data_IF_972247789316
#
_entry.id   IF_972247789316
#
_cell.length_a   1.000
_cell.length_b   1.000
_cell.length_c   1.000
_cell.angle_alpha   90.00
_cell.angle_beta   90.00
_cell.angle_gamma   90.00
#
_symmetry.space_group_name_H-M   'P 1'
#
loop_
_entity.id
_entity.type
_entity.pdbx_description
1 polymer ?
#
# COMPACT_ATOMS: atom_id res chain seq x y z
N UNK A 1 -27.47 -20.82 -16.76
CA UNK A 1 -27.80 -21.95 -17.85
C UNK A 1 -29.38 -22.35 -17.86
N UNK A 2 -30.17 -22.31 -16.74
CA UNK A 2 -31.52 -22.54 -16.63
C UNK A 2 -31.81 -22.02 -17.76
N UNK A 3 -31.77 -20.31 -17.74
CA UNK A 3 -32.67 -19.64 -18.91
C UNK A 3 -32.81 -19.87 -20.20
N UNK A 4 -31.60 -20.80 -20.80
CA UNK A 4 -31.05 -20.76 -21.86
C UNK A 4 -31.64 -22.64 -22.43
N UNK A 5 -32.12 -22.75 -21.23
CA UNK A 5 -32.55 -24.60 -21.45
C UNK A 5 -33.96 -24.43 -21.61
N UNK A 6 -34.64 -23.85 -20.54
CA UNK A 6 -36.31 -22.85 -21.01
C UNK A 6 -36.35 -22.68 -22.10
N UNK A 7 -35.36 -21.93 -22.88
CA UNK A 7 -35.81 -21.68 -23.77
C UNK A 7 -35.77 -22.41 -24.98
N UNK A 8 -34.41 -23.58 -24.93
CA UNK A 8 -34.96 -24.81 -26.28
C UNK A 8 -35.99 -25.36 -25.90
N UNK A 9 -36.20 -25.55 -24.36
CA UNK A 9 -37.72 -26.70 -24.17
C UNK A 9 -38.59 -25.55 -24.91
N UNK A 10 -39.07 -24.72 -24.58
CA UNK A 10 -39.97 -23.86 -25.20
C UNK A 10 -40.43 -24.12 -26.79
N UNK A 11 -38.74 -23.94 -27.31
CA UNK A 11 -38.78 -23.83 -28.78
C UNK A 11 -39.12 -25.17 -29.08
N UNK A 12 -38.84 -26.39 -28.69
CA UNK A 12 -38.83 -27.50 -29.21
C UNK A 12 -40.43 -27.89 -29.03
N UNK A 13 -41.09 -27.49 -28.30
CA UNK A 13 -42.94 -27.49 -28.21
C UNK A 13 -43.47 -27.22 -29.70
N UNK A 14 -42.74 -26.42 -30.68
CA UNK A 14 -43.14 -25.57 -31.59
C UNK A 14 -45.01 -24.90 -31.69
N UNK A 15 -44.78 -24.22 -29.88
CA UNK A 15 -46.53 -24.02 -30.33
C UNK A 15 -46.26 -22.39 -30.25
N UNK A 16 -45.03 -21.97 -30.36
CA UNK A 16 -44.92 -20.61 -30.81
C UNK A 16 -44.39 -19.95 -31.66
N UNK A 17 -44.15 -18.87 -32.29
CA UNK A 17 -43.36 -18.16 -32.98
C UNK A 17 -42.14 -18.35 -32.82
N UNK A 18 -40.76 -18.26 -33.48
CA UNK A 18 -39.67 -17.33 -32.39
C UNK A 18 -39.44 -15.83 -32.47
N UNK A 19 -40.26 -15.36 -33.11
CA UNK A 19 -40.59 -14.10 -32.54
C UNK A 19 -41.22 -13.83 -31.34
N UNK A 20 -42.00 -14.64 -31.04
CA UNK A 20 -42.93 -14.53 -29.73
C UNK A 20 -42.02 -15.24 -28.50
N UNK A 21 -41.16 -16.56 -28.26
CA UNK A 21 -40.49 -16.65 -27.84
C UNK A 21 -39.16 -15.82 -27.73
N UNK A 22 -38.61 -15.29 -28.23
CA UNK A 22 -37.70 -14.38 -28.32
C UNK A 22 -37.94 -12.80 -27.60
N UNK A 23 -39.31 -12.68 -27.37
CA UNK A 23 -40.16 -11.89 -26.80
C UNK A 23 -39.99 -12.27 -25.25
N UNK A 24 -40.92 -12.86 -25.41
CA UNK A 24 -40.83 -13.72 -23.34
C UNK A 24 -39.70 -13.59 -22.81
N UNK A 25 -38.88 -14.21 -23.54
CA UNK A 25 -37.39 -13.86 -22.99
C UNK A 25 -36.32 -13.22 -22.99
N UNK A 26 -36.87 -12.09 -23.86
CA UNK A 26 -36.10 -10.33 -23.75
C UNK A 26 -34.73 -10.95 -24.47
N UNK A 27 -34.97 -11.68 -25.15
CA UNK A 27 -33.19 -11.70 -26.69
C UNK A 27 -33.92 -11.39 -27.39
N UNK A 28 -32.78 -11.08 -28.01
CA UNK A 28 -33.27 -10.43 -29.85
C UNK A 28 -33.08 -11.43 -30.31
N UNK A 29 -33.56 -11.66 -31.84
CA UNK A 29 -34.21 -12.68 -32.68
C UNK A 29 -32.70 -13.63 -33.12
N UNK A 30 -31.58 -13.03 -33.86
CA UNK A 30 -30.26 -13.12 -33.73
C UNK A 30 -29.57 -14.07 -32.98
N UNK A 31 -29.76 -13.98 -31.47
CA UNK A 31 -29.37 -14.66 -30.19
C UNK A 31 -30.48 -16.15 -29.89
N UNK A 32 -31.67 -15.58 -30.31
CA UNK A 32 -32.38 -16.70 -30.68
C UNK A 32 -31.68 -17.83 -31.41
N UNK A 33 -32.04 -17.73 -32.79
CA UNK A 33 -31.62 -18.64 -34.01
C UNK A 33 -29.81 -19.37 -33.17
N UNK A 34 -29.18 -18.02 -32.83
CA UNK A 34 -27.88 -18.58 -32.41
C UNK A 34 -27.78 -19.46 -30.80
N UNK A 35 -28.61 -19.22 -30.53
CA UNK A 35 -29.18 -20.51 -29.42
C UNK A 35 -28.87 -22.12 -29.75
N UNK A 36 -30.17 -22.04 -30.00
CA UNK A 36 -31.13 -23.03 -31.08
C UNK A 36 -30.18 -23.56 -32.09
N UNK A 37 -29.61 -23.22 -32.91
CA UNK A 37 -28.09 -23.85 -34.04
C UNK A 37 -27.21 -24.42 -32.70
N UNK A 38 -26.96 -23.82 -31.89
CA UNK A 38 -25.90 -24.53 -31.26
C UNK A 38 -26.12 -25.35 -29.95
N UNK A 39 -27.35 -25.80 -29.84
CA UNK A 39 -28.10 -26.86 -29.34
C UNK A 39 -28.30 -27.90 -30.51
N UNK A 40 -28.48 -27.75 -31.23
CA UNK A 40 -29.01 -28.52 -32.40
C UNK A 40 -27.62 -29.13 -33.21
N UNK A 41 -26.59 -28.10 -32.98
CA UNK A 41 -24.93 -28.74 -33.19
C UNK A 41 -24.50 -29.57 -32.20
N UNK A 42 -24.57 -29.08 -31.05
CA UNK A 42 -23.99 -29.80 -29.54
C UNK A 42 -24.19 -30.32 -28.05
N UNK A 43 -25.68 -30.52 -28.36
CA UNK A 43 -27.07 -30.48 -27.55
C UNK A 43 -26.73 -29.90 -26.42
N UNK A 44 -26.71 -30.07 -25.59
CA UNK A 44 -26.96 -29.40 -23.47
C UNK A 44 -25.19 -28.73 -23.52
N UNK A 45 -24.30 -28.92 -24.15
CA UNK A 45 -22.99 -28.29 -24.27
C UNK A 45 -23.35 -27.52 -24.97
N UNK A 46 -23.79 -27.07 -25.84
CA UNK A 46 -24.00 -25.69 -26.92
C UNK A 46 -24.43 -25.15 -25.91
N UNK A 47 -25.47 -24.92 -24.82
CA UNK A 47 -26.05 -24.39 -23.90
C UNK A 47 -25.04 -23.31 -22.97
N UNK A 48 -23.68 -24.23 -23.23
CA UNK A 48 -23.02 -23.09 -21.62
C UNK A 48 -22.05 -22.34 -22.29
N UNK A 49 -22.16 -21.26 -21.11
CA UNK A 49 -20.94 -20.10 -21.82
C UNK A 49 -19.94 -20.38 -21.99
N UNK A 50 -19.23 -20.56 -23.46
CA UNK A 50 -17.62 -20.43 -23.70
C UNK A 50 -16.88 -19.77 -23.62
N UNK A 51 -15.80 -19.90 -23.08
CA UNK A 51 -14.97 -18.64 -23.08
C UNK A 51 -15.28 -17.62 -24.06
N UNK A 52 -14.78 -16.44 -23.78
CA UNK A 52 -14.70 -15.42 -24.79
C UNK A 52 -13.44 -15.26 -25.10
N UNK A 53 -12.21 -15.64 -24.17
CA UNK A 53 -10.99 -15.60 -24.27
C UNK A 53 -10.07 -15.36 -25.91
N UNK A 54 -8.88 -15.08 -26.97
CA UNK A 54 -8.73 -15.13 -27.98
C UNK A 54 -8.23 -16.55 -27.57
N UNK A 55 -8.34 -17.61 -28.52
CA UNK A 55 -7.57 -18.65 -28.68
C UNK A 55 -5.96 -18.65 -28.89
N UNK A 56 -5.74 -17.23 -29.42
CA UNK A 56 -4.22 -17.28 -29.72
C UNK A 56 -4.06 -15.92 -29.86
N UNK A 57 -2.86 -15.63 -29.28
CA UNK A 57 -2.43 -14.38 -28.98
C UNK A 57 -1.10 -13.70 -29.79
N UNK A 58 -0.93 -13.35 -30.83
CA UNK A 58 0.48 -12.93 -31.61
C UNK A 58 1.10 -12.73 -30.72
N UNK A 59 1.47 -11.98 -29.77
CA UNK A 59 2.45 -11.41 -29.27
C UNK A 59 2.66 -12.57 -27.34
N UNK A 60 2.01 -13.48 -27.82
CA UNK A 60 2.49 -14.68 -26.83
C UNK A 60 3.89 -14.87 -26.13
N UNK A 61 4.57 -14.93 -25.06
CA UNK A 61 5.84 -15.18 -24.97
C UNK A 61 6.07 -16.64 -25.31
N UNK A 62 6.24 -17.53 -25.80
CA UNK A 62 6.70 -18.85 -26.38
C UNK A 62 7.00 -19.73 -24.72
N UNK A 63 6.29 -20.94 -25.22
CA UNK A 63 6.07 -21.50 -23.85
C UNK A 63 7.06 -22.12 -22.99
N UNK A 64 8.51 -22.53 -24.33
CA UNK A 64 9.85 -22.55 -24.06
C UNK A 64 10.17 -21.67 -23.35
N UNK A 65 10.06 -20.24 -23.45
CA UNK A 65 10.46 -18.94 -22.71
C UNK A 65 9.90 -19.04 -21.44
N UNK A 66 8.78 -18.94 -21.37
CA UNK A 66 8.45 -19.13 -19.75
C UNK A 66 8.49 -20.18 -19.10
N UNK A 67 9.04 -21.20 -19.99
CA UNK A 67 9.36 -22.41 -18.96
C UNK A 67 11.14 -21.98 -18.30
N UNK A 68 11.97 -21.66 -18.82
CA UNK A 68 12.96 -21.33 -18.86
C UNK A 68 12.93 -19.86 -18.02
N UNK A 69 12.17 -19.00 -17.65
CA UNK A 69 12.01 -18.13 -16.48
C UNK A 69 11.75 -18.47 -15.28
N UNK A 70 10.52 -19.90 -14.83
CA UNK A 70 10.50 -20.68 -14.27
C UNK A 70 12.22 -20.95 -13.61
N UNK A 71 12.54 -21.93 -14.36
CA UNK A 71 13.55 -22.94 -13.76
C UNK A 71 14.72 -21.57 -13.22
N UNK A 72 14.77 -20.36 -13.96
CA UNK A 72 15.70 -19.77 -13.39
C UNK A 72 15.07 -19.05 -11.87
N UNK A 73 13.90 -19.16 -11.72
CA UNK A 73 13.05 -18.70 -10.29
C UNK A 73 13.41 -19.61 -9.79
N UNK A 74 13.46 -20.68 -10.18
CA UNK A 74 13.33 -21.97 -9.13
C UNK A 74 14.90 -22.33 -8.89
N UNK A 75 16.19 -21.96 -9.76
CA UNK A 75 17.12 -21.74 -9.46
C UNK A 75 17.76 -20.37 -8.37
N UNK A 76 17.03 -19.64 -7.94
CA UNK A 76 17.20 -18.33 -7.47
C UNK A 76 16.16 -17.68 -7.29
N UNK A 77 15.28 -18.61 -6.09
CA UNK A 77 14.19 -18.06 -5.59
C UNK A 77 14.24 -16.46 -4.93
N UNK A 78 15.56 -16.31 -4.06
CA UNK A 78 14.93 -14.92 -3.34
C UNK A 78 15.39 -13.99 -4.69
N UNK A 79 15.59 -13.95 -6.12
CA UNK A 79 15.73 -12.94 -7.56
C UNK A 79 14.38 -12.75 -7.80
N UNK A 80 13.81 -11.29 -7.71
CA UNK A 80 12.86 -10.23 -8.53
C UNK A 80 13.17 -10.61 -10.23
N UNK A 81 12.04 -10.27 -10.55
CA UNK A 81 11.76 -10.17 -11.95
C UNK A 81 13.09 -9.62 -12.66
N UNK A 82 13.49 -8.52 -12.25
CA UNK A 82 14.67 -7.73 -12.72
C UNK A 82 15.87 -8.25 -12.59
N UNK A 83 16.23 -8.89 -11.55
CA UNK A 83 17.83 -9.77 -11.43
C UNK A 83 17.32 -11.17 -12.10
N UNK A 84 16.32 -11.31 -12.40
CA UNK A 84 16.10 -13.12 -13.36
C UNK A 84 17.01 -12.80 -14.95
N UNK A 85 17.91 -13.72 -14.78
CA UNK A 85 18.80 -13.74 -15.98
C UNK A 85 18.42 -15.34 -16.52
N UNK A 86 18.59 -15.78 -17.72
CA UNK A 86 18.75 -17.08 -18.51
C UNK A 86 19.60 -17.88 -17.06
N UNK A 87 19.72 -19.26 -17.14
CA UNK A 87 20.55 -20.01 -16.84
C UNK A 87 21.85 -20.13 -17.92
N UNK A 88 22.87 -20.72 -17.82
CA UNK A 88 23.80 -21.19 -18.42
C UNK A 88 23.72 -21.73 -19.83
N UNK A 89 22.89 -23.29 -19.36
CA UNK A 89 22.53 -23.87 -20.13
C UNK A 89 21.69 -24.04 -21.06
N UNK A 90 21.27 -22.71 -20.67
CA UNK A 90 19.78 -22.71 -22.00
C UNK A 90 20.16 -22.24 -22.81
N UNK A 91 19.55 -22.85 -24.09
CA UNK A 91 19.98 -22.18 -25.46
C UNK A 91 19.81 -20.89 -25.75
N UNK A 92 20.72 -20.66 -27.00
CA UNK A 92 20.43 -19.88 -27.70
C UNK A 92 19.44 -18.92 -28.20
N UNK A 93 18.43 -19.64 -28.59
CA UNK A 93 16.82 -18.99 -28.82
C UNK A 93 16.35 -18.37 -27.95
N UNK A 94 16.86 -18.89 -26.73
CA UNK A 94 15.76 -18.11 -25.05
C UNK A 94 16.85 -17.30 -24.51
N UNK A 95 18.07 -17.34 -25.18
CA UNK A 95 18.90 -16.61 -24.08
C UNK A 95 18.41 -15.08 -25.39
N UNK A 96 17.96 -15.06 -26.55
CA UNK A 96 17.71 -13.87 -27.61
C UNK A 96 16.26 -13.97 -26.83
N UNK A 97 15.50 -14.76 -26.86
CA UNK A 97 14.02 -13.95 -26.80
C UNK A 97 13.87 -14.37 -24.99
N UNK A 98 14.60 -13.32 -24.53
CA UNK A 98 14.56 -13.24 -22.71
C UNK A 98 13.95 -12.19 -22.71
N UNK A 99 12.45 -12.24 -21.88
CA UNK A 99 11.54 -11.61 -21.44
C UNK A 99 11.61 -9.86 -20.63
N UNK A 100 11.44 -9.07 -21.15
CA UNK A 100 11.26 -7.96 -19.85
C UNK A 100 10.99 -7.88 -18.74
N UNK A 101 11.53 -7.23 -17.72
CA UNK A 101 11.32 -7.48 -16.56
C UNK A 101 9.77 -7.44 -16.30
N UNK A 102 8.87 -7.01 -16.82
CA UNK A 102 7.31 -6.39 -16.73
C UNK A 102 6.94 -8.16 -17.21
N UNK A 103 7.39 -8.43 -18.43
CA UNK A 103 6.91 -9.63 -18.49
C UNK A 103 7.12 -11.54 -17.73
N UNK A 104 8.92 -11.60 -17.54
CA UNK A 104 8.78 -11.80 -16.44
C UNK A 104 8.06 -11.84 -14.92
N UNK A 105 7.84 -10.84 -14.48
CA UNK A 105 7.02 -10.76 -13.48
C UNK A 105 5.21 -11.25 -13.73
N UNK A 106 5.27 -10.98 -14.92
CA UNK A 106 3.66 -11.55 -15.14
C UNK A 106 3.90 -12.87 -15.59
N UNK A 107 4.65 -13.96 -15.86
CA UNK A 107 5.37 -15.07 -15.72
C UNK A 107 4.91 -15.31 -14.47
N UNK A 108 5.63 -15.18 -13.64
CA UNK A 108 5.73 -15.43 -12.37
C UNK A 108 4.67 -15.44 -11.47
N UNK A 109 3.63 -14.33 -11.98
CA UNK A 109 2.60 -14.03 -11.34
C UNK A 109 1.69 -14.96 -11.99
N UNK A 110 1.18 -15.79 -13.03
CA UNK A 110 0.66 -16.71 -13.32
C UNK A 110 0.42 -17.55 -13.00
N UNK A 111 1.97 -17.87 -12.40
CA UNK A 111 2.49 -19.25 -11.83
C UNK A 111 2.80 -19.34 -10.20
N UNK A 112 1.58 -18.21 -9.76
CA UNK A 112 1.40 -18.22 -8.06
C UNK A 112 2.87 -17.86 -7.60
N UNK A 113 4.50 -17.64 -8.56
CA UNK A 113 5.57 -17.84 -7.44
C UNK A 113 5.66 -16.08 -7.37
N UNK A 114 4.38 -15.06 -7.16
CA UNK A 114 4.67 -13.55 -6.72
C UNK A 114 3.68 -13.14 -5.74
N UNK A 115 4.20 -13.49 -4.69
CA UNK A 115 3.74 -12.34 -3.41
C UNK A 115 3.05 -11.53 -4.05
N UNK A 116 1.94 -10.33 -4.15
CA UNK A 116 1.51 -9.31 -4.48
C UNK A 116 2.09 -8.22 -2.90
N UNK A 117 2.61 -7.32 -2.86
CA UNK A 117 2.78 -6.86 -1.83
C UNK A 117 1.66 -5.76 -1.51
N UNK A 118 0.91 -6.32 0.10
CA UNK A 118 -0.40 -5.71 -0.08
C UNK A 118 -0.09 -4.16 -0.48
N UNK A 119 -1.48 -3.14 -0.63
CA UNK A 119 -1.21 -1.78 -0.65
C UNK A 119 -0.88 -0.72 0.47
N UNK A 120 0.10 0.01 0.34
CA UNK A 120 0.49 0.78 1.53
C UNK A 120 -0.54 1.31 2.02
N UNK A 121 -0.26 0.76 3.35
CA UNK A 121 -1.35 1.48 4.19
C UNK A 121 -1.52 2.76 3.48
N UNK A 122 -2.83 3.35 3.32
CA UNK A 122 -3.20 4.77 3.31
C UNK A 122 -3.07 5.71 4.34
N UNK A 123 -2.10 6.88 3.89
CA UNK A 123 -1.63 7.53 4.42
C UNK A 123 -2.70 8.14 5.61
N UNK A 124 -2.80 7.80 6.87
CA UNK A 124 -3.99 8.56 7.37
C UNK A 124 -3.83 10.05 7.17
N UNK A 125 -5.34 10.29 6.48
CA UNK A 125 -5.35 11.40 6.51
C UNK A 125 -4.93 12.80 7.56
N UNK A 126 -3.92 13.68 7.27
CA UNK A 126 -3.06 14.38 8.46
C UNK A 126 -4.08 14.84 9.05
N UNK A 127 -4.10 15.07 10.51
CA UNK A 127 -5.14 15.85 11.27
C UNK A 127 -4.84 17.73 10.98
N UNK A 128 -5.67 17.65 10.27
CA UNK A 128 -5.56 19.66 9.39
C UNK A 128 -6.15 20.32 10.51
N UNK A 129 -6.93 20.29 11.68
CA UNK A 129 -7.16 21.28 12.32
C UNK A 129 -8.34 20.54 13.64
N UNK A 130 -8.27 22.00 14.74
CA UNK A 130 -7.51 23.11 15.06
C UNK A 130 -6.54 22.88 16.10
N UNK A 131 -5.20 23.02 16.18
CA UNK A 131 -4.12 23.18 16.93
C UNK A 131 -4.81 24.92 17.01
N UNK A 132 -5.03 24.88 18.49
CA UNK A 132 -5.13 26.24 18.89
C UNK A 132 -4.52 26.89 18.22
N UNK A 133 -4.90 28.29 17.84
CA UNK A 133 -4.42 29.75 17.05
C UNK A 133 -3.28 29.76 18.26
N UNK A 134 -1.69 30.30 17.69
CA UNK A 134 -0.44 30.43 18.28
C UNK A 134 -0.70 32.70 17.67
N UNK A 135 -0.78 32.88 18.76
CA UNK A 135 -1.12 34.77 18.17
C UNK A 135 0.30 35.30 18.55
N UNK A 136 1.47 35.15 19.74
CA UNK A 136 2.68 35.54 20.22
C UNK A 136 3.74 34.46 20.93
N UNK A 137 4.94 35.28 20.46
CA UNK A 137 5.99 34.36 21.08
C UNK A 137 5.36 33.81 22.30
N UNK A 138 6.04 32.41 22.62
CA UNK A 138 5.98 31.64 24.41
C UNK A 138 4.43 31.24 24.20
N UNK A 139 3.78 31.28 22.92
CA UNK A 139 2.17 31.00 23.08
C UNK A 139 2.19 29.33 22.76
N UNK A 140 3.28 28.74 22.31
CA UNK A 140 3.03 27.40 21.97
C UNK A 140 4.51 26.89 22.04
N UNK A 141 5.60 26.08 22.13
CA UNK A 141 6.80 25.50 22.01
C UNK A 141 6.10 24.10 21.34
N UNK A 142 7.17 23.85 20.76
CA UNK A 142 6.84 22.72 19.76
C UNK A 142 8.49 21.87 20.00
N UNK A 143 8.58 20.63 20.72
CA UNK A 143 9.78 19.77 21.06
C UNK A 143 9.59 18.48 20.48
N UNK A 144 10.26 18.15 19.61
CA UNK A 144 10.89 16.64 18.98
C UNK A 144 12.01 16.28 18.81
N UNK A 145 12.59 14.56 18.87
CA UNK A 145 13.57 13.96 19.08
C UNK A 145 13.62 13.97 17.59
N UNK A 146 14.87 14.21 16.83
CA UNK A 146 14.99 13.87 15.72
C UNK A 146 15.90 12.34 15.39
N UNK A 147 15.16 11.67 15.78
CA UNK A 147 16.09 9.88 15.49
C UNK A 147 16.99 9.91 16.26
N UNK A 148 17.78 8.48 15.89
CA UNK A 148 19.46 8.48 16.88
C UNK A 148 20.09 8.31 15.82
N UNK A 149 21.17 9.36 15.66
CA UNK A 149 22.33 8.88 15.09
C UNK A 149 24.21 8.82 15.44
N UNK A 150 25.15 8.68 15.04
CA UNK A 150 26.18 8.43 15.62
C UNK A 150 26.84 9.97 14.94
N UNK A 151 27.75 10.63 16.28
CA UNK A 151 28.22 11.61 16.34
C UNK A 151 29.74 11.39 15.76
N UNK A 152 30.46 12.43 15.37
CA UNK A 152 31.84 11.95 14.31
C UNK A 152 33.14 10.70 15.28
N UNK A 153 32.92 10.94 16.65
CA UNK A 153 33.82 9.93 17.19
C UNK A 153 32.57 8.49 17.79
N UNK A 154 31.79 7.98 16.87
CA UNK A 154 30.97 7.16 16.54
C UNK A 154 30.12 6.44 17.92
N UNK A 155 29.88 7.90 18.92
CA UNK A 155 28.93 7.80 19.99
C UNK A 155 27.39 7.93 19.25
N UNK A 156 26.47 6.89 20.18
CA UNK A 156 24.59 7.60 19.76
C UNK A 156 24.44 8.93 20.22
N UNK A 157 24.08 9.43 19.40
CA UNK A 157 23.17 10.25 20.09
C UNK A 157 21.48 10.53 19.68
N UNK A 158 20.73 11.00 20.54
CA UNK A 158 19.36 11.57 20.12
C UNK A 158 19.10 12.91 20.22
N UNK A 159 18.81 14.05 19.32
CA UNK A 159 19.40 15.08 19.27
C UNK A 159 17.61 15.92 19.52
N UNK A 160 17.36 16.42 20.53
CA UNK A 160 16.04 17.16 21.06
C UNK A 160 16.27 18.91 20.38
N UNK A 161 14.88 18.93 19.86
CA UNK A 161 14.48 20.12 19.80
C UNK A 161 13.74 20.87 20.13
N UNK A 162 13.64 22.04 20.91
CA UNK A 162 12.75 23.08 20.85
C UNK A 162 12.77 24.46 20.23
N UNK A 163 11.43 24.34 19.42
CA UNK A 163 11.38 25.85 18.75
C UNK A 163 10.17 26.66 19.46
N UNK A 164 9.80 27.86 19.06
CA UNK A 164 9.01 28.88 19.38
C UNK A 164 7.59 28.60 17.93
N UNK A 165 6.62 28.34 18.02
CA UNK A 165 6.17 27.88 16.92
C UNK A 165 4.99 29.15 16.12
N UNK A 166 5.24 30.21 17.47
CA UNK A 166 5.03 32.05 16.44
C UNK A 166 5.96 32.73 15.83
N UNK A 167 7.39 32.77 16.39
CA UNK A 167 8.82 33.27 16.08
C UNK A 167 9.42 32.32 14.86
N UNK A 168 9.03 30.78 15.12
CA UNK A 168 9.34 30.15 14.03
C UNK A 168 11.22 29.74 15.12
N UNK A 169 11.68 30.53 16.07
CA UNK A 169 12.90 30.55 16.67
C UNK A 169 12.95 28.85 16.99
N UNK A 170 14.27 28.47 16.94
CA UNK A 170 14.80 26.92 17.76
C UNK A 170 15.61 27.57 18.48
N UNK A 171 14.65 27.51 19.83
CA UNK A 171 15.35 27.52 21.28
C UNK A 171 16.06 27.00 22.15
N UNK A 172 16.06 25.92 21.48
CA UNK A 172 17.56 24.92 21.82
C UNK A 172 17.46 23.87 21.27
N UNK A 173 18.45 22.94 20.85
CA UNK A 173 18.94 22.05 20.08
C UNK A 173 20.08 20.94 20.99
N UNK A 174 20.00 19.75 21.63
CA UNK A 174 20.59 19.15 22.58
C UNK A 174 20.66 18.06 22.17
N UNK A 175 22.38 17.30 21.85
CA UNK A 175 22.07 16.17 21.85
C UNK A 175 22.24 15.44 23.05
N UNK A 176 21.26 13.99 23.00
CA UNK A 176 20.98 13.50 24.39
C UNK A 176 22.00 12.19 23.69
N UNK A 177 22.95 12.02 24.92
CA UNK A 177 23.66 11.01 24.56
C UNK A 177 22.93 9.53 25.40
N UNK A 178 22.66 9.87 26.64
CA UNK A 178 22.34 8.56 27.48
C UNK A 178 20.57 8.01 27.26
N UNK A 179 20.08 8.72 25.87
CA UNK A 179 18.76 8.35 25.62
C UNK A 179 17.72 9.63 26.04
N UNK A 180 16.57 8.92 25.81
CA UNK A 180 14.85 9.79 25.66
C UNK A 180 14.24 9.61 27.51
N UNK A 181 15.22 9.72 28.32
CA UNK A 181 14.19 9.21 29.28
C UNK A 181 14.03 10.76 30.30
N UNK A 182 13.27 10.85 30.94
CA UNK A 182 12.42 12.10 31.58
C UNK A 182 13.84 12.52 31.83
N UNK A 183 14.51 12.01 32.75
CA UNK A 183 15.61 12.93 34.02
C UNK A 183 17.00 13.40 32.90
N UNK A 184 16.90 13.09 31.76
CA UNK A 184 17.63 13.47 31.00
C UNK A 184 17.39 14.94 30.10
N UNK A 185 15.76 14.72 29.82
CA UNK A 185 15.03 15.70 29.30
C UNK A 185 14.20 16.55 29.98
N UNK A 186 14.09 16.64 31.18
CA UNK A 186 13.69 17.91 32.15
C UNK A 186 15.12 18.98 32.36
N UNK A 187 15.84 18.74 32.54
CA UNK A 187 17.28 19.51 33.04
C UNK A 187 17.31 20.10 31.55
N UNK A 188 17.06 20.25 30.24
CA UNK A 188 17.30 21.00 29.09
C UNK A 188 15.57 21.39 28.93
N UNK A 189 14.62 20.90 29.31
CA UNK A 189 13.73 22.43 29.24
C UNK A 189 13.83 23.00 30.70
N UNK A 190 14.33 22.69 31.16
CA UNK A 190 13.96 23.80 32.40
C UNK A 190 15.41 25.05 32.41
N UNK A 191 16.39 24.56 31.86
CA UNK A 191 17.20 25.54 31.27
C UNK A 191 16.66 26.65 30.12
N UNK A 192 15.89 25.87 29.15
CA UNK A 192 15.27 26.40 28.30
C UNK A 192 14.12 27.37 28.60
N UNK A 193 13.79 27.55 29.78
CA UNK A 193 12.56 27.71 30.64
C UNK A 193 13.14 29.24 31.20
N UNK A 194 13.88 28.81 31.89
CA UNK A 194 15.03 29.86 32.88
C UNK A 194 15.59 31.25 31.59
N UNK A 195 15.89 30.61 30.14
CA UNK A 195 16.45 31.78 29.58
C UNK A 195 15.43 32.35 28.22
N UNK A 196 14.42 31.54 28.45
CA UNK A 196 13.19 32.73 26.87
C UNK A 196 12.24 32.86 27.96
N UNK A 197 12.09 32.04 29.44
CA UNK A 197 10.66 32.06 29.99
C UNK A 197 9.60 31.06 29.61
N UNK A 198 8.75 30.69 30.38
CA UNK A 198 7.72 29.60 30.30
C UNK A 198 6.24 29.73 28.97
N UNK A 199 6.22 28.77 28.36
CA UNK A 199 5.38 28.83 26.93
C UNK A 199 3.63 28.58 27.84
N UNK A 200 2.64 28.88 27.15
CA UNK A 200 1.13 28.97 27.46
C UNK A 200 1.26 27.51 26.90
N UNK A 201 2.03 27.05 26.24
CA UNK A 201 1.51 25.14 25.70
C UNK A 201 2.31 24.91 25.32
N UNK A 202 2.85 23.40 25.33
CA UNK A 202 4.08 22.67 24.99
C UNK A 202 3.09 21.68 24.03
N UNK A 203 4.33 21.41 22.89
CA UNK A 203 3.36 20.17 21.91
C UNK A 203 4.57 19.54 21.97
N UNK A 204 4.16 18.13 22.20
CA UNK A 204 5.19 17.01 21.81
C UNK A 204 4.57 15.98 21.05
N UNK A 205 5.04 14.85 20.55
CA UNK A 205 4.57 13.56 20.15
C UNK A 205 3.95 13.07 21.54
N UNK A 206 3.80 11.88 21.22
CA UNK A 206 3.05 11.28 22.56
C UNK A 206 4.30 9.77 22.46
N UNK A 207 5.73 9.99 22.30
CA UNK A 207 6.65 9.14 22.49
C UNK A 207 7.28 9.31 23.82
N UNK A 208 7.68 8.35 24.63
CA UNK A 208 8.63 8.75 25.34
C UNK A 208 9.21 9.57 25.71
N UNK A 209 10.10 10.79 26.36
CA UNK A 209 9.10 10.39 27.66
C UNK A 209 8.15 11.47 27.95
N UNK A 210 7.73 11.90 27.16
CA UNK A 210 6.35 13.00 27.03
C UNK A 210 5.19 12.29 27.41
N UNK A 211 5.02 10.85 27.41
CA UNK A 211 3.59 10.05 27.57
C UNK A 211 3.81 9.28 28.57
N UNK A 212 4.48 9.27 29.15
CA UNK A 212 4.80 8.08 30.59
C UNK A 212 4.25 8.64 31.86
N UNK A 213 3.21 8.39 32.61
CA UNK A 213 2.37 9.03 33.73
C UNK A 213 2.84 10.06 34.46
N UNK A 214 3.70 11.25 33.91
CA UNK A 214 3.72 12.36 34.48
C UNK A 214 3.37 13.13 33.46
N UNK A 215 2.31 13.85 33.99
CA UNK A 215 1.45 15.30 33.23
C UNK A 215 2.03 16.32 33.75
N UNK A 216 3.06 16.84 32.41
CA UNK A 216 3.40 18.00 32.51
C UNK A 216 2.32 18.61 32.48
N UNK A 217 1.17 19.15 33.42
CA UNK A 217 0.47 20.11 33.42
C UNK A 217 1.44 21.17 34.22
N UNK A 218 1.32 22.42 32.99
CA UNK A 218 2.12 23.69 33.58
C UNK A 218 1.40 24.15 34.87
N UNK A 219 0.24 24.07 35.32
CA UNK A 219 -0.08 24.47 36.79
C UNK A 219 0.41 24.53 37.96
N UNK A 220 1.23 23.44 38.07
CA UNK A 220 1.87 23.39 39.54
C UNK A 220 3.07 24.12 39.36
N UNK A 221 3.34 24.85 38.63
CA UNK A 221 4.88 25.66 38.32
C UNK A 221 4.29 27.38 39.00
N UNK A 222 2.97 27.65 39.10
CA UNK A 222 2.85 28.93 39.64
C UNK A 222 2.81 28.89 41.66
N UNK A 223 3.08 28.42 41.67
CA UNK A 223 2.99 28.46 43.47
C UNK A 223 4.27 28.00 44.40
N UNK A 224 5.23 29.01 44.01
CA UNK A 224 6.71 28.83 45.27
C UNK A 224 7.24 30.40 44.64
N UNK A 225 6.42 31.33 45.45
CA UNK A 225 7.26 32.94 45.52
C UNK A 225 6.69 33.36 46.58
N UNK A 226 7.03 32.95 47.75
CA UNK A 226 6.34 34.13 48.97
C UNK A 226 7.30 33.15 50.14
N UNK A 227 8.70 33.76 50.04
CA UNK A 227 9.26 34.47 51.19
C UNK A 227 10.36 34.95 50.85
#
# INVERSE_FOLDING_TARGET
MEQRLAFVLNWSTHETSMAELCRAFGISRKTGYHVVAHYQAHGLDGLAPRSRAPQHHPNAVPEEVCAAVLRAKAAHLSWGPKKLQPLADEPLHIKAAWPVASTRGAILARAGLVVRRPPPRQHVAPRTQPFGAVQAPNDTWCADFKGWFRTADGTRCVPLTISDAYSRVLLRCQALHHGTRTEQVQPVFEVTFREYGLPLRLRTDNGPPFASIARVVCHHWRSGGSN
#
